data_IF_736602627936
#
_entry.id   IF_736602627936
#
_cell.length_a   1.000
_cell.length_b   1.000
_cell.length_c   1.000
_cell.angle_alpha   90.00
_cell.angle_beta   90.00
_cell.angle_gamma   90.00
#
_symmetry.space_group_name_H-M   'P 1'
#
loop_
_entity.id
_entity.type
_entity.pdbx_description
1 polymer ?
#
# COMPACT_ATOMS: atom_id res chain seq x y z
N UNK A 1 -26.27 30.88 -31.17
CA UNK A 1 -25.28 31.79 -30.92
C UNK A 1 -23.82 30.71 -30.43
N UNK A 2 -22.60 30.90 -30.82
CA UNK A 2 -21.68 29.80 -31.04
C UNK A 2 -20.83 30.45 -29.40
N UNK A 3 -20.67 29.81 -28.06
CA UNK A 3 -20.34 29.93 -27.25
C UNK A 3 -18.73 29.75 -27.54
N UNK A 4 -17.85 30.41 -28.14
CA UNK A 4 -16.34 30.15 -28.45
C UNK A 4 -15.84 30.69 -26.42
N UNK A 5 -15.44 29.71 -26.16
CA UNK A 5 -14.42 30.05 -25.27
C UNK A 5 -13.21 30.79 -25.54
N UNK A 6 -13.00 31.88 -24.70
CA UNK A 6 -11.76 32.29 -25.26
C UNK A 6 -10.59 30.97 -24.86
N UNK A 7 -9.26 31.53 -26.22
CA UNK A 7 -8.23 30.23 -25.84
C UNK A 7 -7.75 30.25 -24.60
N UNK A 8 -7.90 31.41 -23.93
CA UNK A 8 -7.10 31.62 -22.82
C UNK A 8 -8.35 31.55 -21.70
N UNK A 9 -9.52 31.39 -21.40
CA UNK A 9 -10.58 30.69 -20.75
C UNK A 9 -10.59 29.62 -20.48
N UNK A 10 -10.39 28.38 -22.04
CA UNK A 10 -10.11 27.07 -22.18
C UNK A 10 -9.17 26.50 -21.49
N UNK A 11 -7.85 27.26 -21.94
CA UNK A 11 -6.67 27.13 -21.15
C UNK A 11 -6.39 26.90 -19.31
N UNK A 12 -7.59 27.70 -19.20
CA UNK A 12 -7.79 28.02 -17.77
C UNK A 12 -8.68 26.97 -17.08
N UNK A 13 -9.59 26.25 -18.22
CA UNK A 13 -10.78 25.73 -18.00
C UNK A 13 -9.50 24.02 -17.57
N UNK A 14 -8.85 23.58 -18.84
CA UNK A 14 -7.49 22.69 -18.72
C UNK A 14 -7.14 22.67 -17.95
N UNK A 15 -6.60 23.80 -16.92
CA UNK A 15 -5.50 23.80 -16.33
C UNK A 15 -5.93 23.38 -15.14
N UNK A 16 -7.33 23.96 -14.62
CA UNK A 16 -8.04 23.74 -13.36
C UNK A 16 -8.65 22.11 -13.25
N UNK A 17 -9.36 22.01 -14.53
CA UNK A 17 -9.02 20.20 -14.46
C UNK A 17 -8.39 19.31 -14.15
N UNK A 18 -6.71 19.56 -15.08
CA UNK A 18 -5.99 19.20 -14.52
C UNK A 18 -5.20 18.85 -12.98
N UNK A 19 -5.63 19.95 -12.71
CA UNK A 19 -5.27 20.17 -10.97
C UNK A 19 -6.42 19.45 -10.27
N UNK A 20 -7.47 19.07 -10.27
CA UNK A 20 -8.73 18.20 -9.55
C UNK A 20 -8.22 17.02 -9.70
N UNK A 21 -8.04 16.61 -11.11
CA UNK A 21 -7.38 15.51 -11.40
C UNK A 21 -6.59 14.87 -10.50
N UNK A 22 -5.25 15.76 -10.82
CA UNK A 22 -3.97 15.38 -9.69
C UNK A 22 -4.47 15.50 -8.81
N UNK A 23 -5.10 16.18 -7.72
CA UNK A 23 -5.74 16.02 -6.51
C UNK A 23 -6.32 14.75 -5.99
N UNK A 24 -7.50 14.13 -7.06
CA UNK A 24 -8.20 13.01 -6.86
C UNK A 24 -7.02 11.92 -6.81
N UNK A 25 -6.54 11.77 -8.04
CA UNK A 25 -4.85 11.11 -7.86
C UNK A 25 -4.13 10.39 -6.86
N UNK A 26 -4.18 11.78 -6.02
CA UNK A 26 -2.92 11.72 -4.76
C UNK A 26 -3.80 11.37 -3.90
N UNK A 27 -5.04 11.91 -3.92
CA UNK A 27 -6.06 11.34 -2.19
C UNK A 27 -5.71 9.76 -2.82
N UNK A 28 -6.28 9.15 -3.97
CA UNK A 28 -6.39 7.86 -4.37
C UNK A 28 -5.30 7.19 -3.60
N UNK A 29 -4.17 7.22 -4.07
CA UNK A 29 -2.93 6.96 -3.91
C UNK A 29 -2.42 6.95 -2.67
N UNK A 30 -2.89 7.84 -1.89
CA UNK A 30 -2.65 7.68 -0.42
C UNK A 30 -3.18 6.64 0.87
N UNK A 31 -4.52 6.13 -0.25
CA UNK A 31 -5.56 5.64 0.56
C UNK A 31 -5.16 4.48 0.03
N UNK A 32 -4.90 3.92 -0.72
CA UNK A 32 -4.51 2.36 -1.30
C UNK A 32 -2.95 2.13 -0.49
N UNK A 33 -1.97 3.22 -0.46
CA UNK A 33 -0.91 2.88 -0.10
C UNK A 33 -0.85 2.65 1.60
N UNK A 34 -1.97 3.68 2.24
CA UNK A 34 -2.22 3.19 3.55
C UNK A 34 -2.68 2.06 3.88
N UNK A 35 -3.16 1.60 3.19
CA UNK A 35 -4.36 -0.27 2.66
C UNK A 35 -3.11 -0.78 2.68
N UNK A 36 -2.15 -0.52 1.82
CA UNK A 36 -1.11 -2.09 1.64
C UNK A 36 -0.29 -1.79 2.80
N UNK A 37 0.13 -0.74 3.34
CA UNK A 37 1.16 -0.70 4.69
C UNK A 37 0.50 -1.75 5.69
N UNK A 38 -1.00 -1.53 5.99
CA UNK A 38 -1.75 -1.38 7.00
C UNK A 38 -2.12 -3.63 6.16
N UNK A 39 -2.15 -3.72 5.69
CA UNK A 39 -1.93 -5.52 4.97
C UNK A 39 -0.97 -6.36 5.01
N UNK A 40 0.43 -5.23 4.38
CA UNK A 40 1.81 -6.21 4.98
C UNK A 40 1.93 -6.51 6.29
N UNK A 41 1.56 -5.11 7.11
CA UNK A 41 1.92 -5.65 8.26
C UNK A 41 1.30 -6.93 9.01
N UNK A 42 -0.11 -6.77 8.88
CA UNK A 42 -1.09 -8.29 8.57
C UNK A 42 -0.55 -9.71 8.34
N UNK A 43 0.00 -9.26 7.06
CA UNK A 43 0.76 -10.91 6.75
C UNK A 43 1.79 -11.12 7.20
N UNK A 44 2.80 -10.25 7.99
CA UNK A 44 3.71 -10.42 8.86
C UNK A 44 3.85 -10.63 9.90
N UNK A 45 2.47 -10.17 10.30
CA UNK A 45 1.63 -10.69 11.51
C UNK A 45 1.45 -12.80 11.72
N UNK A 46 0.30 -12.36 11.01
CA UNK A 46 -0.05 -14.59 10.59
C UNK A 46 1.10 -14.81 10.33
N UNK A 47 1.69 -14.82 9.57
CA UNK A 47 3.54 -15.70 9.14
C UNK A 47 3.71 -16.16 10.57
N UNK A 48 4.35 -14.98 11.40
CA UNK A 48 5.02 -14.77 12.46
C UNK A 48 4.84 -15.81 13.82
N UNK A 49 3.46 -15.12 13.97
CA UNK A 49 2.46 -16.27 14.44
C UNK A 49 2.18 -17.57 14.62
N UNK A 50 2.20 -18.07 13.37
CA UNK A 50 1.96 -19.32 13.08
C UNK A 50 3.04 -19.99 12.35
N UNK A 51 4.48 -19.73 11.85
CA UNK A 51 5.66 -20.31 12.32
C UNK A 51 6.15 -20.69 13.64
N UNK A 52 6.05 -19.93 14.81
CA UNK A 52 6.51 -19.89 15.80
C UNK A 52 5.59 -21.22 16.77
N UNK A 53 4.45 -21.03 16.14
CA UNK A 53 3.34 -22.74 17.02
C UNK A 53 3.63 -23.72 15.96
N UNK A 54 4.02 -23.70 14.70
CA UNK A 54 4.10 -24.96 14.45
C UNK A 54 5.36 -25.26 13.28
N UNK A 55 6.64 -24.58 13.74
CA UNK A 55 7.83 -24.21 14.23
C UNK A 55 8.49 -24.56 11.93
N UNK A 56 7.78 -23.71 11.06
CA UNK A 56 8.02 -24.11 9.74
C UNK A 56 9.44 -23.95 9.58
N UNK A 57 9.53 -24.42 8.31
CA UNK A 57 10.81 -24.58 7.49
C UNK A 57 10.55 -23.32 6.39
N UNK A 58 12.10 -23.37 5.68
CA UNK A 58 11.66 -22.20 4.62
C UNK A 58 11.09 -22.52 3.07
N UNK A 59 10.54 -23.78 3.29
CA UNK A 59 9.65 -24.76 2.29
C UNK A 59 8.44 -24.16 2.16
N UNK A 60 7.90 -23.61 3.26
CA UNK A 60 6.70 -23.46 3.74
C UNK A 60 6.04 -21.77 3.16
N UNK A 61 7.33 -21.01 3.34
CA UNK A 61 7.25 -19.49 3.15
C UNK A 61 7.06 -19.40 1.30
N UNK A 62 7.75 -20.34 0.83
CA UNK A 62 7.90 -20.84 -0.92
C UNK A 62 6.23 -21.12 -1.51
N UNK A 63 5.62 -21.89 -0.71
CA UNK A 63 4.24 -22.54 -1.07
C UNK A 63 3.49 -21.29 -0.77
N UNK A 64 3.03 -20.34 -0.08
CA UNK A 64 2.25 -19.73 0.68
C UNK A 64 2.60 -18.62 -0.57
N UNK A 65 3.89 -17.83 -0.89
CA UNK A 65 4.38 -17.15 -1.79
C UNK A 65 3.53 -18.03 -2.91
N UNK A 66 3.58 -18.88 -4.03
CA UNK A 66 3.39 -19.73 -5.00
C UNK A 66 1.40 -19.99 -4.99
N UNK A 67 1.02 -20.23 -3.76
CA UNK A 67 -0.49 -20.05 -3.48
C UNK A 67 -1.24 -18.78 -3.69
N UNK A 68 -0.72 -17.79 -2.69
CA UNK A 68 -1.16 -16.49 -3.36
C UNK A 68 -1.02 -16.28 -4.24
N UNK A 69 -0.10 -16.29 -5.11
CA UNK A 69 0.34 -15.10 -6.61
C UNK A 69 -0.48 -15.74 -7.21
N UNK A 70 -0.91 -17.03 -7.14
CA UNK A 70 -1.96 -18.06 -7.67
C UNK A 70 -3.52 -17.65 -8.08
N UNK A 71 -3.87 -17.37 -6.47
CA UNK A 71 -5.06 -16.60 -6.07
C UNK A 71 -5.54 -15.42 -6.77
N UNK A 72 -3.78 -14.48 -6.67
CA UNK A 72 -3.93 -12.80 -6.85
C UNK A 72 -3.20 -12.52 -7.79
N UNK A 73 -3.61 -13.47 -8.94
CA UNK A 73 -2.34 -12.43 -10.11
C UNK A 73 -2.07 -11.46 -10.58
N UNK A 74 -2.81 -10.47 -10.30
CA UNK A 74 -3.28 -8.75 -10.12
C UNK A 74 -2.27 -8.66 -9.18
N UNK A 75 -1.98 -9.05 -8.07
CA UNK A 75 -1.28 -8.41 -6.86
C UNK A 75 0.53 -8.44 -6.99
N UNK A 76 1.47 -7.69 -7.31
CA UNK A 76 2.98 -7.68 -7.66
C UNK A 76 3.55 -8.16 -6.18
N UNK A 77 2.71 -7.65 -5.18
CA UNK A 77 3.60 -7.84 -3.51
C UNK A 77 3.70 -8.82 -2.95
N UNK A 78 3.08 -10.03 -3.86
CA UNK A 78 3.21 -11.07 -3.08
C UNK A 78 4.08 -12.40 -3.65
N UNK A 79 5.75 -11.76 -3.98
CA UNK A 79 6.86 -12.77 -3.99
C UNK A 79 7.41 -13.22 -2.81
N UNK A 80 7.81 -14.21 -2.42
CA UNK A 80 9.17 -14.82 -1.28
C UNK A 80 9.38 -14.20 -1.03
N UNK A 81 10.03 -13.37 -1.85
CA UNK A 81 10.77 -11.94 -0.83
C UNK A 81 10.13 -10.76 0.07
N UNK A 82 8.89 -10.58 -1.16
CA UNK A 82 8.66 -9.30 -0.36
C UNK A 82 7.45 -9.96 0.88
N UNK A 83 6.98 -11.33 1.15
CA UNK A 83 6.42 -11.78 2.02
C UNK A 83 7.33 -12.09 3.48
N UNK A 84 8.96 -12.33 3.10
CA UNK A 84 9.88 -12.44 4.21
C UNK A 84 9.87 -10.93 4.38
N UNK A 85 10.10 -9.50 3.72
CA UNK A 85 10.08 -8.08 3.83
C UNK A 85 9.00 -8.29 4.72
N UNK A 86 7.76 -8.42 4.66
CA UNK A 86 6.64 -8.33 5.53
C UNK A 86 6.64 -9.13 7.05
N UNK A 87 6.91 -10.27 6.99
CA UNK A 87 6.84 -10.99 7.95
C UNK A 87 8.15 -10.12 9.11
N UNK A 88 9.65 -9.76 8.37
CA UNK A 88 10.32 -8.92 9.01
C UNK A 88 10.08 -7.64 9.53
N UNK A 89 9.21 -6.86 8.47
CA UNK A 89 8.22 -6.02 9.17
C UNK A 89 7.74 -5.99 10.72
N UNK A 90 6.82 -7.14 10.45
CA UNK A 90 5.81 -7.29 11.96
C UNK A 90 7.08 -7.65 12.91
N UNK A 91 8.38 -8.88 12.70
CA UNK A 91 8.83 -8.69 13.23
C UNK A 91 9.64 -7.83 14.09
N UNK A 92 9.99 -6.54 13.67
CA UNK A 92 11.08 -5.70 13.98
C UNK A 92 9.99 -4.41 14.79
N UNK A 93 8.95 -4.64 14.14
CA UNK A 93 8.37 -3.23 14.64
C UNK A 93 7.06 -3.66 15.64
N UNK A 94 6.68 -4.55 15.73
CA UNK A 94 5.18 -5.51 16.80
C UNK A 94 5.66 -5.13 18.55
N UNK A 95 6.82 -4.55 18.38
CA UNK A 95 7.00 -3.67 20.22
C UNK A 95 5.79 -2.45 20.09
N UNK A 96 5.63 -2.51 21.10
CA UNK A 96 4.84 -1.52 21.41
C UNK A 96 5.43 0.01 21.57
N UNK A 97 6.29 0.24 21.04
CA UNK A 97 6.94 1.78 21.22
C UNK A 97 6.32 2.38 19.79
N UNK A 98 5.87 1.78 19.18
CA UNK A 98 4.88 2.76 17.91
C UNK A 98 3.53 3.67 18.55
N UNK A 99 3.94 4.08 20.10
CA UNK A 99 3.08 4.90 21.18
C UNK A 99 3.55 6.53 20.48
N UNK A 100 4.03 6.87 19.48
CA UNK A 100 4.57 8.36 18.86
C UNK A 100 3.63 8.27 17.94
N UNK A 101 2.88 9.06 17.61
CA UNK A 101 2.09 9.94 16.63
C UNK A 101 3.42 10.84 16.19
N UNK A 102 3.75 10.61 15.23
CA UNK A 102 4.27 11.61 14.39
C UNK A 102 3.35 12.77 13.70
N UNK A 103 2.80 13.55 14.55
CA UNK A 103 1.54 14.32 13.80
C UNK A 103 2.25 16.12 14.90
N UNK A 104 3.48 16.24 14.53
CA UNK A 104 3.59 17.50 14.46
C UNK A 104 2.29 18.49 13.30
N UNK A 105 1.63 18.93 14.00
CA UNK A 105 0.82 19.73 12.95
C UNK A 105 1.51 20.53 12.09
N UNK A 106 1.60 20.24 10.82
CA UNK A 106 1.93 21.58 9.94
C UNK A 106 1.36 23.17 10.13
N UNK A 107 1.83 23.86 10.11
CA UNK A 107 0.86 24.60 10.06
C UNK A 107 0.45 25.39 8.95
#
# INVERSE_FOLDING_TARGET
>A
MSNTLSNESYTDLIKNLKHEISKALIRAHLAVNKELIVLYWNIGKLILERQNKEKWGSKVMQNISNDLRKEFPEIKGLSYQNLSYMHQFFAEYNNDQILQQAVGEIP
#
